data_IF_332561409802
#
_entry.id   IF_332561409802
#
_cell.length_a   1.000
_cell.length_b   1.000
_cell.length_c   1.000
_cell.angle_alpha   90.00
_cell.angle_beta   90.00
_cell.angle_gamma   90.00
#
_symmetry.space_group_name_H-M   'P 1'
#
loop_
_entity.id
_entity.type
_entity.pdbx_description
1 polymer ?
#
# COMPACT_ATOMS: atom_id res chain seq x y z
N UNK A 1 -10.95 -10.94 8.42
CA UNK A 1 -11.31 -11.54 7.37
C UNK A 1 -12.27 -10.36 6.56
N UNK A 2 -11.73 -10.26 5.52
CA UNK A 2 -12.52 -8.81 5.26
C UNK A 2 -13.54 -9.41 3.74
N UNK A 3 -14.83 -8.93 4.41
CA UNK A 3 -16.22 -9.30 4.07
C UNK A 3 -16.57 -8.91 2.61
N UNK A 4 -15.76 -8.06 1.87
CA UNK A 4 -16.31 -7.49 0.48
C UNK A 4 -15.38 -8.49 -0.19
N UNK A 5 -16.12 -8.90 -1.55
CA UNK A 5 -15.41 -9.89 -2.27
C UNK A 5 -14.21 -9.11 -2.99
N UNK A 6 -13.15 -8.87 -2.88
CA UNK A 6 -11.50 -8.27 -2.98
C UNK A 6 -10.60 -9.03 -2.77
N UNK A 7 -9.75 -8.87 -3.22
CA UNK A 7 -8.38 -9.80 -3.02
C UNK A 7 -6.89 -8.70 -2.57
N UNK A 8 -5.92 -8.52 -2.03
CA UNK A 8 -5.06 -7.48 -1.99
C UNK A 8 -4.35 -7.31 -3.27
N UNK A 9 -4.49 -6.25 -3.76
CA UNK A 9 -3.57 -6.18 -5.32
C UNK A 9 -2.16 -6.75 -5.25
N UNK A 10 -1.58 -5.94 -4.54
CA UNK A 10 0.03 -6.21 -3.90
C UNK A 10 0.39 -6.89 -2.25
N UNK A 11 1.18 -7.35 -2.15
CA UNK A 11 1.91 -7.81 -1.07
C UNK A 11 1.38 -6.42 0.38
N UNK A 12 1.22 -7.36 1.51
CA UNK A 12 0.55 -5.86 2.05
C UNK A 12 1.50 -6.41 3.84
N UNK A 13 2.45 -5.10 4.48
CA UNK A 13 3.01 -5.43 5.65
C UNK A 13 3.14 -4.42 6.10
N UNK A 14 4.21 -4.21 6.97
CA UNK A 14 4.40 -2.89 7.71
C UNK A 14 6.02 -2.81 7.78
N UNK A 15 6.36 -1.63 8.10
CA UNK A 15 8.00 -1.40 8.17
C UNK A 15 8.34 -1.35 9.85
N UNK A 16 9.56 -2.49 9.89
CA UNK A 16 9.96 -2.60 11.37
C UNK A 16 9.94 -1.33 11.96
N UNK A 17 9.56 -1.37 13.22
CA UNK A 17 11.14 -0.06 14.25
C UNK A 17 10.55 1.21 13.64
N UNK A 18 9.18 1.20 13.27
CA UNK A 18 8.36 2.84 13.29
C UNK A 18 7.62 2.85 14.05
N UNK A 19 7.41 4.25 14.06
CA UNK A 19 5.99 4.66 15.03
C UNK A 19 5.18 5.56 14.04
N UNK A 20 4.07 5.14 14.22
CA UNK A 20 3.25 6.50 12.92
C UNK A 20 1.99 7.16 14.12
N UNK A 21 1.55 7.84 13.35
CA UNK A 21 0.84 8.95 14.62
C UNK A 21 -0.65 8.40 14.84
N UNK A 22 -0.85 7.39 14.28
CA UNK A 22 -1.90 6.31 15.43
C UNK A 22 -1.48 5.45 16.39
N UNK A 23 -0.33 5.39 16.39
CA UNK A 23 0.60 4.46 17.65
C UNK A 23 0.07 3.33 17.14
N UNK A 24 0.84 2.91 15.24
CA UNK A 24 0.44 2.14 15.18
C UNK A 24 1.92 2.07 13.80
N UNK A 25 2.36 0.74 13.44
CA UNK A 25 3.67 0.56 12.57
C UNK A 25 3.27 1.32 11.34
N UNK A 26 4.35 2.06 10.16
CA UNK A 26 3.69 2.47 8.80
C UNK A 26 3.76 1.39 8.03
N UNK A 27 2.70 1.49 7.69
CA UNK A 27 1.88 0.26 6.41
C UNK A 27 2.78 0.52 5.21
N UNK A 28 2.86 -0.99 4.48
CA UNK A 28 3.78 -0.92 3.57
C UNK A 28 3.33 -1.96 2.58
N UNK A 29 3.25 -1.54 1.30
CA UNK A 29 2.80 -1.91 -0.06
C UNK A 29 3.80 -2.74 -1.17
N UNK A 30 4.41 -3.83 -0.77
CA UNK A 30 5.02 -4.10 -2.12
C UNK A 30 4.84 -5.05 -3.20
N UNK A 31 4.53 -3.99 -4.63
CA UNK A 31 4.95 -4.89 -5.43
C UNK A 31 5.31 -6.31 -6.04
N UNK A 32 4.84 -7.52 -6.14
CA UNK A 32 5.97 -8.42 -6.26
C UNK A 32 5.05 -9.10 -8.03
N UNK A 33 6.25 -10.21 -8.63
CA UNK A 33 5.52 -10.91 -9.89
C UNK A 33 5.25 -12.51 -8.87
N UNK A 34 5.36 -12.71 -8.03
CA UNK A 34 5.22 -13.57 -7.04
C UNK A 34 5.00 -13.58 -6.13
N UNK A 35 3.60 -14.24 -5.31
CA UNK A 35 3.41 -14.18 -3.82
C UNK A 35 4.56 -14.54 -2.61
N UNK A 36 4.46 -13.44 -1.56
CA UNK A 36 5.39 -13.49 -0.24
C UNK A 36 4.74 -14.54 0.23
N UNK A 37 5.39 -15.01 1.84
CA UNK A 37 5.45 -15.89 2.52
C UNK A 37 5.10 -14.57 4.07
N UNK A 38 3.92 -14.80 4.40
CA UNK A 38 4.24 -14.28 5.63
C UNK A 38 4.81 -14.43 6.36
N UNK A 39 5.70 -13.05 7.80
CA UNK A 39 6.13 -12.75 8.41
C UNK A 39 7.85 -12.80 7.38
N UNK A 40 7.61 -12.98 5.99
CA UNK A 40 9.00 -12.84 5.43
C UNK A 40 9.36 -11.49 5.49
N UNK A 41 10.43 -10.83 5.68
CA UNK A 41 11.30 -9.86 5.38
C UNK A 41 12.01 -9.53 3.96
N UNK A 42 11.66 -8.26 3.25
CA UNK A 42 11.66 -7.88 2.08
C UNK A 42 12.91 -6.79 2.38
N UNK A 43 13.57 -6.77 1.45
CA UNK A 43 14.51 -5.04 1.24
C UNK A 43 13.77 -4.09 0.19
N UNK A 44 12.87 -3.72 0.54
CA UNK A 44 12.10 -2.57 -0.53
C UNK A 44 12.41 -1.13 -0.80
N UNK A 45 12.16 -0.55 -1.40
CA UNK A 45 12.40 0.94 -1.49
C UNK A 45 10.92 1.69 -2.03
N UNK A 46 10.90 2.79 -1.62
CA UNK A 46 9.56 3.43 -1.57
C UNK A 46 9.92 4.26 -3.11
N UNK A 47 8.28 4.29 -3.43
CA UNK A 47 8.24 4.57 -4.69
C UNK A 47 6.79 5.71 -4.93
N UNK A 48 6.12 5.76 -3.61
CA UNK A 48 4.97 6.94 -3.62
C UNK A 48 4.49 6.26 -2.29
N UNK A 49 3.39 7.32 -1.95
CA UNK A 49 2.26 6.69 -0.79
C UNK A 49 1.02 6.75 -1.55
N UNK A 50 -0.31 6.20 -0.92
CA UNK A 50 -1.48 5.68 -1.37
C UNK A 50 -1.61 6.88 0.37
N UNK A 51 -2.79 8.11 0.37
CA UNK A 51 -3.00 8.63 1.36
C UNK A 51 -4.51 8.58 1.20
N UNK A 52 -4.92 7.80 2.06
CA UNK A 52 -6.48 7.69 2.34
C UNK A 52 -7.17 8.43 3.79
N UNK A 53 -8.27 8.44 4.14
CA UNK A 53 -9.20 8.87 5.41
C UNK A 53 -10.01 7.53 5.16
N UNK A 54 -10.35 6.98 6.65
CA UNK A 54 -11.14 6.36 7.35
C UNK A 54 -11.39 6.76 8.71
N UNK A 55 -12.88 6.15 9.26
CA UNK A 55 -13.16 6.61 10.55
C UNK A 55 -11.78 6.94 11.51
N UNK A 56 -10.90 6.72 11.37
CA UNK A 56 -9.62 6.49 12.75
C UNK A 56 -8.87 8.11 12.28
N UNK A 57 -9.19 8.71 10.97
CA UNK A 57 -8.41 9.63 10.80
C UNK A 57 -7.67 9.42 9.13
N UNK A 58 -6.35 9.89 8.68
CA UNK A 58 -5.58 9.96 7.96
C UNK A 58 -4.81 8.63 8.38
N UNK A 59 -4.24 8.05 6.99
CA UNK A 59 -4.20 6.78 6.86
C UNK A 59 -3.21 6.23 5.89
N UNK A 60 -1.79 6.76 5.78
CA UNK A 60 -0.98 6.66 4.57
C UNK A 60 -0.24 4.82 4.70
N UNK A 61 -0.67 4.38 2.84
CA UNK A 61 0.15 3.46 2.95
C UNK A 61 1.04 3.11 1.78
N UNK A 62 2.60 2.99 2.30
CA UNK A 62 3.56 3.48 1.03
C UNK A 62 3.45 2.37 0.37
N UNK A 63 4.03 2.61 -0.85
CA UNK A 63 3.92 1.76 -2.34
C UNK A 63 5.37 1.75 -2.65
N UNK A 64 6.18 0.56 -2.56
CA UNK A 64 7.32 0.15 -2.45
C UNK A 64 7.64 -1.40 -3.59
N UNK A 65 8.68 -1.39 -3.92
CA UNK A 65 9.34 -2.58 -5.13
C UNK A 65 10.55 -2.91 -3.95
N UNK A 66 10.99 -4.41 -4.48
CA UNK A 66 12.03 -5.36 -3.80
C UNK A 66 13.40 -4.91 -4.79
N UNK A 67 14.22 -4.39 -4.13
CA UNK A 67 15.42 -4.15 -4.48
C UNK A 67 16.34 -5.03 -4.95
N UNK A 68 15.92 -6.57 -4.78
CA UNK A 68 16.72 -7.37 -5.72
C UNK A 68 16.11 -8.53 -6.21
N UNK A 69 15.57 -7.58 -7.30
CA UNK A 69 15.03 -7.75 -8.19
C UNK A 69 14.82 -6.74 -9.68
N UNK A 70 15.43 -7.19 -10.62
CA UNK A 70 16.31 -6.50 -11.86
C UNK A 70 14.49 -6.17 -12.48
N UNK A 71 13.48 -6.49 -12.42
CA UNK A 71 11.95 -6.29 -12.90
C UNK A 71 11.82 -4.87 -12.64
N UNK A 72 12.24 -4.94 -11.61
CA UNK A 72 12.04 -3.28 -10.63
C UNK A 72 13.00 -2.59 -10.72
N UNK A 73 14.17 -2.53 -11.77
CA UNK A 73 14.71 -1.36 -11.35
C UNK A 73 14.92 -0.10 -12.26
N UNK A 74 13.94 -0.04 -13.30
CA UNK A 74 13.38 0.82 -14.10
C UNK A 74 12.31 1.89 -13.16
N UNK A 75 11.92 1.27 -12.01
CA UNK A 75 10.57 2.57 -11.22
C UNK A 75 11.22 3.07 -10.03
N UNK A 76 11.21 4.26 -10.25
CA UNK A 76 11.44 4.96 -9.06
C UNK A 76 10.77 5.95 -8.76
N UNK A 77 9.38 5.95 -9.11
CA UNK A 77 8.43 6.73 -8.58
C UNK A 77 6.97 6.18 -8.90
N UNK A 78 5.83 6.43 -8.20
CA UNK A 78 4.49 5.94 -8.73
C UNK A 78 4.65 6.06 -10.18
N UNK A 79 5.16 7.24 -11.16
CA UNK A 79 4.40 7.36 -12.23
C UNK A 79 4.51 6.20 -12.73
N UNK A 80 6.10 5.78 -12.67
CA UNK A 80 6.55 4.51 -13.27
C UNK A 80 5.70 3.26 -13.58
N UNK A 81 4.95 2.77 -12.52
CA UNK A 81 3.72 1.85 -12.54
C UNK A 81 2.74 2.24 -13.43
N UNK A 82 2.29 0.85 -13.89
CA UNK A 82 1.28 1.24 -15.35
C UNK A 82 0.12 1.77 -14.28
N UNK A 83 -0.44 2.95 -15.18
CA UNK A 83 -1.78 3.70 -14.36
C UNK A 83 -2.98 2.80 -13.35
N UNK A 84 -2.99 2.09 -14.61
CA UNK A 84 -4.55 0.67 -14.16
C UNK A 84 -4.03 0.33 -12.70
N UNK A 85 -2.41 0.14 -12.37
CA UNK A 85 -2.40 -0.94 -11.67
C UNK A 85 -2.39 -0.09 -10.09
N UNK A 86 -2.18 1.85 -10.56
CA UNK A 86 -2.32 2.29 -8.99
C UNK A 86 -3.74 2.28 -9.02
N UNK A 87 -4.54 2.79 -10.01
CA UNK A 87 -6.24 2.68 -9.73
C UNK A 87 -6.56 1.15 -9.13
N UNK A 88 -6.45 0.08 -9.17
CA UNK A 88 -6.61 -0.87 -8.29
C UNK A 88 -6.43 -0.70 -7.46
N UNK A 89 -5.18 -0.71 -6.67
CA UNK A 89 -4.24 -0.46 -5.80
C UNK A 89 -5.22 0.37 -4.99
N UNK A 90 -5.98 1.85 -5.48
CA UNK A 90 -6.90 2.58 -4.58
C UNK A 90 -8.26 1.98 -4.74
N UNK A 91 -8.61 1.33 -5.77
CA UNK A 91 -9.93 0.70 -5.64
C UNK A 91 -10.28 -0.49 -4.40
N UNK A 92 -9.26 -0.90 -4.03
CA UNK A 92 -8.84 -1.95 -3.29
C UNK A 92 -9.35 -1.61 -1.78
N UNK A 93 -8.58 -0.28 -1.34
CA UNK A 93 -8.74 0.48 -0.24
C UNK A 93 -9.85 1.49 0.38
N UNK A 94 -10.48 1.63 -1.20
CA UNK A 94 -11.71 2.71 -0.87
C UNK A 94 -12.82 1.42 -0.53
N UNK A 95 -12.50 0.14 -1.10
CA UNK A 95 -13.63 -1.07 -1.20
C UNK A 95 -13.58 -2.06 -0.25
N UNK A 96 -12.83 -2.04 0.02
CA UNK A 96 -12.33 -3.57 1.37
C UNK A 96 -13.11 -3.61 2.10
N UNK A 97 -13.13 -2.21 3.06
CA UNK A 97 -14.14 -2.01 4.07
C UNK A 97 -15.54 -1.66 3.88
N UNK A 98 -16.27 -1.73 3.06
CA UNK A 98 -17.51 -1.31 2.67
C UNK A 98 -18.81 -2.11 3.14
N UNK A 99 -18.11 -3.66 3.47
CA UNK A 99 -19.20 -4.66 3.98
C UNK A 99 -19.11 -4.56 5.83
N UNK A 100 -18.07 -4.05 6.57
CA UNK A 100 -17.90 -3.59 7.91
C UNK A 100 -18.93 -2.40 8.36
N UNK A 101 -19.83 -2.59 9.50
CA UNK A 101 -20.61 -1.94 9.77
C UNK A 101 -19.85 -1.04 10.43
N UNK A 102 -20.21 0.52 10.36
CA UNK A 102 -19.63 1.66 10.52
C UNK A 102 -18.50 2.01 10.52
N UNK A 103 -17.83 1.94 9.30
CA UNK A 103 -16.57 1.86 8.45
C UNK A 103 -16.75 2.06 6.85
N UNK A 104 -15.74 2.84 6.57
CA UNK A 104 -15.57 3.57 5.65
C UNK A 104 -14.57 4.26 5.15
N UNK A 105 -14.27 4.25 3.67
CA UNK A 105 -12.43 4.83 3.58
C UNK A 105 -12.64 5.35 2.70
N UNK A 106 -12.01 6.72 2.43
CA UNK A 106 -12.46 7.83 1.06
C UNK A 106 -10.69 7.84 0.44
N UNK A 107 -10.67 7.96 -0.79
CA UNK A 107 -9.47 8.63 -1.39
C UNK A 107 -8.73 10.12 -0.96
N UNK A 108 -7.77 10.66 -0.92
CA UNK A 108 -7.24 11.87 -0.58
C UNK A 108 -6.30 11.88 -1.99
N UNK A 109 -5.37 11.33 -1.80
CA UNK A 109 -4.52 12.07 -2.66
C UNK A 109 -3.16 10.35 -2.96
N UNK A 110 -2.18 10.60 -3.60
CA UNK A 110 -0.91 9.87 -3.93
C UNK A 110 0.04 10.58 -4.22
N UNK A 111 0.86 10.31 -3.72
CA UNK A 111 2.17 11.50 -3.19
C UNK A 111 3.29 10.37 -4.03
N UNK A 112 4.27 11.19 -4.34
CA UNK A 112 5.64 10.65 -5.12
C UNK A 112 6.38 10.40 -4.15
N UNK A 113 7.45 9.48 -4.86
CA UNK A 113 8.66 9.07 -4.32
C UNK A 113 9.22 10.09 -2.88
N UNK A 114 9.49 11.18 -3.10
CA UNK A 114 10.20 12.41 -2.12
C UNK A 114 9.70 12.64 -0.93
N UNK A 115 7.95 12.59 -1.45
CA UNK A 115 7.07 12.83 0.00
C UNK A 115 6.72 11.73 0.53
N UNK A 116 6.75 10.55 0.17
CA UNK A 116 6.33 9.16 0.80
C UNK A 116 7.46 8.96 1.79
#
# INVERSE_FOLDING_TARGET
MIPSSVVFPVEYGFVPQTWFDDGDRLDIMVMSYEPLEVSYVVKARVIGALIVEDEAGEDAKILSVPVNDARFDGYHDMTDVHPHKIKEIQEFFETYKRLEPHKWVRFKEWRNAGEA
#
